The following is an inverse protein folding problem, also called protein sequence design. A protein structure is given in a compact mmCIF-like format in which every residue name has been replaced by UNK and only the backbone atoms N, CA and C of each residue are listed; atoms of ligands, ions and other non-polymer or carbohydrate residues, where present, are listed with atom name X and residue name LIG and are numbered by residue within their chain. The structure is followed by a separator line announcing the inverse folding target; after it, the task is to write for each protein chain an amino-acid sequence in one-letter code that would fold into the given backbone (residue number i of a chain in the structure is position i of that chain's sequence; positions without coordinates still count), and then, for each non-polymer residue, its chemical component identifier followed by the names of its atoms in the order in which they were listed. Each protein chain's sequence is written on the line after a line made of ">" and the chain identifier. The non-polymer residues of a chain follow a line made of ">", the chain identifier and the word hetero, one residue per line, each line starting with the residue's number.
data_IF_333615064623
#
_entry.id   IF_333615064623
#
_cell.length_a   1.000
_cell.length_b   1.000
_cell.length_c   1.000
_cell.angle_alpha   90.00
_cell.angle_beta   90.00
_cell.angle_gamma   90.00
#
_symmetry.space_group_name_H-M   'P 1'
#
loop_
_entity.id
_entity.type
_entity.pdbx_description
1 polymer ?
#
# COMPACT_ATOMS: atom_id res chain seq x y z
N UNK A 1 -1.24 30.04 -36.85
CA UNK A 1 -2.11 29.41 -36.43
C UNK A 1 -2.71 29.93 -35.28
N UNK A 2 -4.07 29.67 -35.12
CA UNK A 2 -4.96 29.88 -33.68
C UNK A 2 -4.74 28.19 -33.00
N UNK A 3 -4.06 28.59 -31.56
CA UNK A 3 -4.02 27.30 -30.73
C UNK A 3 -5.71 26.97 -30.53
N UNK A 4 -5.56 25.52 -30.68
CA UNK A 4 -6.96 24.73 -30.98
C UNK A 4 -7.46 24.65 -29.64
N UNK A 5 -8.82 25.36 -29.11
CA UNK A 5 -9.49 25.02 -28.00
C UNK A 5 -9.91 23.53 -27.57
N UNK A 6 -9.59 23.10 -25.79
CA UNK A 6 -9.75 21.65 -25.77
C UNK A 6 -10.88 21.11 -25.94
N UNK A 7 -12.09 21.78 -26.26
CA UNK A 7 -13.14 21.01 -26.79
C UNK A 7 -13.22 20.62 -28.42
N UNK A 8 -12.73 21.45 -28.61
CA UNK A 8 -12.28 20.45 -30.31
C UNK A 8 -11.57 19.27 -30.42
N UNK A 9 -10.42 19.20 -29.69
CA UNK A 9 -10.16 17.81 -29.65
C UNK A 9 -11.31 16.88 -29.06
N UNK A 10 -11.88 17.28 -28.06
CA UNK A 10 -12.90 16.43 -27.87
C UNK A 10 -14.17 16.09 -28.54
N UNK A 11 -14.47 17.15 -29.71
CA UNK A 11 -15.61 16.79 -30.61
C UNK A 11 -14.82 15.71 -31.69
N UNK A 12 -13.79 16.46 -32.20
CA UNK A 12 -13.04 15.40 -32.99
C UNK A 12 -12.75 13.90 -32.48
N UNK A 13 -12.19 13.22 -31.10
CA UNK A 13 -12.46 12.48 -30.67
C UNK A 13 -13.59 11.48 -30.90
N UNK A 14 -14.68 12.37 -30.40
CA UNK A 14 -16.30 12.19 -30.70
C UNK A 14 -16.59 11.56 -32.01
N UNK A 15 -16.10 12.09 -32.70
CA UNK A 15 -16.51 12.02 -34.29
C UNK A 15 -16.16 10.59 -35.19
N UNK A 16 -14.30 11.08 -34.21
CA UNK A 16 -13.63 9.83 -34.73
C UNK A 16 -13.96 8.06 -34.59
N UNK A 17 -14.88 8.09 -33.35
CA UNK A 17 -15.30 6.92 -32.61
C UNK A 17 -14.08 6.13 -32.04
N UNK A 18 -12.65 6.64 -32.10
CA UNK A 18 -11.81 5.91 -31.67
C UNK A 18 -12.16 5.14 -30.01
N UNK A 19 -11.64 4.04 -29.99
CA UNK A 19 -11.64 3.97 -28.28
C UNK A 19 -10.41 4.20 -27.86
N UNK A 20 -10.37 4.25 -26.25
CA UNK A 20 -9.14 4.06 -25.57
C UNK A 20 -7.95 3.62 -25.66
N UNK A 21 -8.19 2.21 -26.48
CA UNK A 21 -6.88 1.77 -26.71
C UNK A 21 -6.59 1.69 -28.45
N UNK A 22 -7.17 2.59 -29.34
CA UNK A 22 -6.59 2.47 -30.19
C UNK A 22 -5.24 3.69 -30.36
N UNK A 23 -3.70 3.50 -31.05
CA UNK A 23 -3.06 3.89 -31.18
C UNK A 23 -3.37 5.45 -31.71
N UNK A 24 -2.68 6.76 -31.07
CA UNK A 24 -2.71 7.86 -31.69
C UNK A 24 -1.08 8.50 -32.02
N UNK A 25 -0.98 8.76 -32.76
CA UNK A 25 0.16 9.48 -32.74
C UNK A 25 0.55 10.99 -31.98
N UNK A 26 1.71 11.36 -31.36
CA UNK A 26 1.89 12.54 -30.64
C UNK A 26 2.23 13.25 -31.08
N UNK A 27 1.37 14.41 -30.77
CA UNK A 27 1.83 15.83 -31.81
C UNK A 27 0.04 15.57 -33.16
N UNK A 28 -0.16 14.39 -32.84
CA UNK A 28 -1.15 14.36 -34.03
C UNK A 28 -2.27 15.23 -33.83
N UNK A 29 -2.56 16.48 -34.65
CA UNK A 29 -3.51 18.00 -34.72
C UNK A 29 -5.14 17.91 -33.93
N UNK A 30 -5.52 16.70 -34.54
CA UNK A 30 -6.51 16.23 -34.60
C UNK A 30 -7.18 15.61 -32.97
N UNK A 31 -6.45 14.43 -32.76
CA UNK A 31 -6.41 13.41 -31.93
C UNK A 31 -5.58 13.66 -30.43
N UNK A 32 -4.28 13.88 -30.75
CA UNK A 32 -3.60 13.97 -29.26
C UNK A 32 -3.90 15.22 -29.08
N UNK A 33 -4.68 14.87 -27.51
CA UNK A 33 -4.98 16.13 -26.38
C UNK A 33 -3.33 16.21 -25.80
N UNK A 34 -2.97 17.50 -25.92
CA UNK A 34 -1.78 18.56 -25.01
C UNK A 34 -2.40 18.13 -23.66
N UNK A 35 -1.23 17.63 -22.93
CA UNK A 35 -1.25 17.42 -21.36
C UNK A 35 -2.16 18.78 -20.47
N UNK A 36 -1.92 19.43 -20.69
CA UNK A 36 -3.15 20.94 -20.24
C UNK A 36 -4.15 21.09 -20.72
N UNK A 37 -4.84 20.67 -21.70
CA UNK A 37 -6.48 20.23 -22.49
C UNK A 37 -6.89 19.07 -22.24
N UNK A 38 -6.18 18.33 -21.56
CA UNK A 38 -6.49 17.02 -20.77
C UNK A 38 -6.87 17.14 -19.38
N UNK A 39 -6.30 18.30 -18.87
CA UNK A 39 -6.42 18.66 -17.32
C UNK A 39 -7.60 19.46 -16.79
N UNK A 40 -7.74 20.42 -18.22
CA UNK A 40 -8.73 21.19 -18.27
C UNK A 40 -10.01 20.04 -18.55
N UNK A 41 -9.99 19.67 -19.47
CA UNK A 41 -11.57 18.50 -19.77
C UNK A 41 -11.88 17.40 -18.49
N UNK A 42 -10.78 16.94 -17.93
CA UNK A 42 -11.33 16.18 -16.67
C UNK A 42 -11.19 17.17 -15.56
N UNK A 43 -10.73 18.01 -15.39
CA UNK A 43 -11.79 18.96 -13.97
C UNK A 43 -12.90 19.52 -14.78
N UNK A 44 -13.33 20.08 -15.84
CA UNK A 44 -14.68 20.27 -16.30
C UNK A 44 -15.40 18.82 -16.16
N UNK A 45 -14.97 17.75 -16.30
CA UNK A 45 -16.22 17.11 -16.76
C UNK A 45 -16.41 16.07 -15.10
N UNK A 46 -15.49 16.13 -14.43
CA UNK A 46 -15.13 15.33 -13.39
C UNK A 46 -15.56 16.03 -11.76
N UNK A 47 -15.18 17.31 -11.55
CA UNK A 47 -15.29 18.15 -10.16
C UNK A 47 -16.96 17.75 -9.48
N UNK A 48 -16.49 17.73 -8.58
CA UNK A 48 -17.57 17.19 -7.81
C UNK A 48 -18.49 15.68 -8.18
N UNK A 49 -17.75 14.61 -9.06
CA UNK A 49 -18.55 13.28 -9.08
C UNK A 49 -18.46 12.75 -7.72
N UNK A 50 -19.69 12.31 -7.67
CA UNK A 50 -19.44 11.27 -6.05
C UNK A 50 -19.27 9.95 -6.37
N UNK A 51 -18.29 10.06 -5.38
CA UNK A 51 -17.93 8.20 -5.40
C UNK A 51 -18.01 7.70 -3.73
N UNK A 52 -18.96 8.08 -2.80
CA UNK A 52 -19.74 8.08 -1.90
C UNK A 52 -20.54 6.76 -1.96
N UNK A 53 -20.13 5.81 -0.94
CA UNK A 53 -20.67 4.13 -1.10
C UNK A 53 -20.70 3.28 -2.14
N UNK A 54 -19.18 3.44 -2.70
CA UNK A 54 -18.73 2.83 -3.64
C UNK A 54 -17.78 1.88 -3.45
N UNK A 55 -17.88 0.43 -4.06
CA UNK A 55 -16.72 -0.49 -3.56
C UNK A 55 -15.43 0.22 -4.50
N UNK A 56 -14.18 -0.43 -3.65
CA UNK A 56 -13.48 0.21 -4.73
C UNK A 56 -13.00 -0.27 -6.38
N UNK A 57 -13.60 -1.21 -6.52
CA UNK A 57 -13.47 -1.66 -7.81
C UNK A 57 -14.60 -0.80 -8.94
N UNK A 58 -15.73 -0.79 -8.22
CA UNK A 58 -16.58 -0.12 -8.73
C UNK A 58 -16.06 1.84 -9.01
N UNK A 59 -15.65 2.39 -7.80
CA UNK A 59 -14.86 3.61 -7.63
C UNK A 59 -13.96 3.67 -9.41
N UNK A 60 -12.88 2.94 -9.40
CA UNK A 60 -12.48 2.76 -10.66
C UNK A 60 -12.79 2.75 -11.49
N UNK A 61 -14.14 1.96 -11.80
CA UNK A 61 -14.59 2.04 -13.27
C UNK A 61 -15.85 3.41 -13.25
N UNK A 62 -16.37 3.69 -12.07
CA UNK A 62 -17.01 5.38 -12.28
C UNK A 62 -15.98 6.26 -13.06
N UNK A 63 -14.90 6.13 -12.18
CA UNK A 63 -13.52 7.44 -12.66
C UNK A 63 -13.19 7.36 -14.12
N UNK A 64 -13.04 6.23 -14.51
CA UNK A 64 -12.81 5.62 -16.18
C UNK A 64 -13.60 5.83 -17.11
N UNK A 65 -14.91 5.99 -16.65
CA UNK A 65 -16.13 6.50 -17.47
C UNK A 65 -16.38 7.50 -17.02
N UNK A 66 -16.21 8.65 -16.34
CA UNK A 66 -16.14 9.92 -16.14
C UNK A 66 -14.85 10.48 -16.96
N UNK A 67 -13.70 9.72 -16.97
CA UNK A 67 -12.55 10.43 -18.21
C UNK A 67 -13.05 9.85 -19.53
N UNK A 68 -13.64 8.54 -20.08
CA UNK A 68 -13.77 8.63 -20.92
C UNK A 68 -15.11 9.65 -21.70
N UNK A 69 -16.06 10.12 -21.26
CA UNK A 69 -16.93 10.76 -21.24
C UNK A 69 -16.44 12.26 -21.50
N UNK A 70 -15.33 12.68 -20.07
CA UNK A 70 -14.64 14.35 -20.06
C UNK A 70 -13.96 14.30 -21.92
N UNK A 71 -12.77 13.33 -21.98
CA UNK A 71 -12.17 13.11 -23.37
C UNK A 71 -13.07 12.82 -24.96
N UNK A 72 -13.93 12.62 -24.40
CA UNK A 72 -14.94 12.22 -26.09
C UNK A 72 -14.40 11.17 -26.25
N UNK A 73 -14.11 10.00 -25.69
CA UNK A 73 -14.00 8.82 -25.79
C UNK A 73 -15.41 8.11 -25.78
N UNK A 74 -16.10 6.93 -26.79
CA UNK A 74 -16.66 5.89 -26.19
C UNK A 74 -16.08 5.27 -24.88
N UNK A 75 -17.63 4.61 -23.99
CA UNK A 75 -17.12 4.08 -23.25
C UNK A 75 -17.23 2.48 -23.12
N UNK A 76 -16.51 1.71 -23.29
CA UNK A 76 -16.06 0.38 -23.43
C UNK A 76 -17.16 -0.34 -22.69
N UNK A 77 -17.09 -1.85 -22.58
CA UNK A 77 -18.47 -2.43 -22.43
C UNK A 77 -17.86 -3.07 -20.88
N UNK A 78 -16.57 -3.43 -21.11
CA UNK A 78 -15.21 -3.63 -20.11
C UNK A 78 -14.11 -2.69 -20.19
N UNK A 79 -13.37 -2.30 -18.85
CA UNK A 79 -12.50 -1.37 -19.46
C UNK A 79 -10.86 -3.13 -19.14
N UNK A 80 -10.28 -2.71 -20.48
CA UNK A 80 -9.05 -4.45 -20.30
C UNK A 80 -7.83 -3.85 -18.95
N UNK A 81 -6.87 -4.45 -18.25
CA UNK A 81 -5.84 -4.44 -17.91
C UNK A 81 -4.76 -4.21 -18.70
N UNK A 82 -4.84 -2.97 -19.14
CA UNK A 82 -3.97 -2.35 -19.87
C UNK A 82 -3.01 -1.10 -19.21
N UNK A 83 -1.79 -1.23 -19.96
CA UNK A 83 -0.80 -0.03 -19.76
C UNK A 83 -0.29 0.68 -20.11
N UNK A 84 -0.33 1.94 -21.14
CA UNK A 84 -1.33 3.22 -20.32
C UNK A 84 -2.95 2.59 -20.16
N UNK A 85 -3.71 2.81 -19.54
CA UNK A 85 -5.17 3.00 -19.53
C UNK A 85 -5.69 3.24 -20.65
N UNK A 86 -5.77 4.23 -21.36
CA UNK A 86 -5.91 5.23 -22.38
C UNK A 86 -4.71 5.03 -23.23
N UNK A 87 -4.48 4.23 -24.34
CA UNK A 87 -3.34 4.03 -24.44
C UNK A 87 -3.13 5.11 -25.81
N UNK A 88 -3.81 5.20 -26.49
CA UNK A 88 -4.14 6.47 -27.58
C UNK A 88 -3.84 7.78 -27.16
N UNK A 89 -3.55 8.02 -25.87
CA UNK A 89 -2.97 9.03 -24.78
C UNK A 89 -2.23 9.36 -24.09
N UNK A 90 -1.82 8.00 -24.41
CA UNK A 90 -0.28 7.41 -23.52
C UNK A 90 -0.99 8.04 -21.97
N UNK A 91 -1.86 8.01 -21.50
CA UNK A 91 -2.48 8.51 -20.15
C UNK A 91 -2.95 7.61 -19.13
N UNK A 92 -2.34 7.00 -18.16
CA UNK A 92 -3.07 6.64 -16.64
C UNK A 92 -3.70 7.51 -15.59
N UNK A 93 -4.84 6.79 -15.04
CA UNK A 93 -5.66 7.54 -14.01
C UNK A 93 -5.58 7.08 -12.67
N UNK A 94 -5.14 7.83 -11.99
CA UNK A 94 -5.07 7.52 -9.91
C UNK A 94 -5.99 8.52 -9.21
N UNK A 95 -6.75 7.68 -8.99
CA UNK A 95 -7.67 8.62 -8.17
C UNK A 95 -7.05 8.06 -6.40
N UNK A 96 -7.56 9.08 -5.80
CA UNK A 96 -7.14 8.97 -4.31
C UNK A 96 -7.39 10.07 -3.40
N UNK A 97 -7.54 9.37 -2.33
CA UNK A 97 -7.37 10.75 -1.09
C UNK A 97 -5.89 11.14 -0.69
N UNK A 98 -5.52 10.21 -0.09
CA UNK A 98 -4.11 10.44 0.12
C UNK A 98 -3.32 11.56 -0.50
N UNK A 99 -2.20 12.22 0.16
CA UNK A 99 -1.36 13.11 -0.37
C UNK A 99 -0.27 12.03 -0.89
N UNK A 100 -0.27 10.49 -1.54
CA UNK A 100 0.74 9.91 -1.53
C UNK A 100 0.07 8.91 -2.68
N UNK A 101 0.81 8.95 -4.11
CA UNK A 101 0.42 8.32 -5.16
C UNK A 101 1.09 6.94 -4.96
N UNK A 102 0.39 5.85 -5.24
CA UNK A 102 0.54 5.13 -5.42
C UNK A 102 0.29 4.33 -7.15
N UNK A 103 1.92 3.94 -7.31
CA UNK A 103 1.62 2.84 -8.63
C UNK A 103 1.93 1.51 -8.46
N UNK A 104 1.20 0.65 -9.32
CA UNK A 104 1.09 -1.08 -8.94
C UNK A 104 1.99 -1.28 -10.06
N UNK A 105 2.99 -2.66 -10.08
CA UNK A 105 3.39 -3.73 -11.27
C UNK A 105 3.71 -3.15 -12.46
N UNK A 106 4.20 -1.57 -12.18
CA UNK A 106 4.81 -1.19 -13.34
C UNK A 106 5.98 -0.05 -12.89
N UNK A 107 7.01 0.24 -13.53
CA UNK A 107 7.94 1.13 -14.00
C UNK A 107 7.24 2.38 -14.17
N UNK A 108 8.04 3.40 -13.65
CA UNK A 108 7.44 4.89 -14.37
C UNK A 108 7.98 5.46 -15.11
N UNK A 109 6.85 5.23 -16.74
CA UNK A 109 7.87 5.90 -17.70
C UNK A 109 7.69 7.42 -17.74
N UNK A 110 8.97 7.73 -18.51
CA UNK A 110 9.42 9.44 -18.17
C UNK A 110 8.24 10.54 -19.10
N UNK A 111 7.61 9.54 -20.20
CA UNK A 111 6.90 10.33 -21.10
C UNK A 111 5.49 10.46 -20.99
N UNK A 112 5.38 9.07 -20.12
CA UNK A 112 3.84 8.65 -20.25
C UNK A 112 2.81 9.59 -19.52
N UNK A 113 2.04 10.07 -19.05
CA UNK A 113 0.96 10.81 -18.97
C UNK A 113 -0.08 10.43 -17.07
N UNK A 114 -0.02 11.23 -16.26
CA UNK A 114 -0.91 10.69 -15.04
C UNK A 114 -1.48 11.62 -15.08
N UNK A 115 -2.84 11.36 -15.04
CA UNK A 115 -4.04 11.56 -14.28
C UNK A 115 -4.12 11.46 -13.21
N UNK A 116 -3.81 12.17 -11.91
CA UNK A 116 -4.19 12.75 -10.77
C UNK A 116 -4.93 12.70 -10.45
N UNK A 117 -6.20 12.05 -9.70
CA UNK A 117 -7.80 12.52 -9.49
C UNK A 117 -7.91 12.65 -7.56
N UNK A 118 -7.89 13.87 -7.66
CA UNK A 118 -8.07 14.56 -6.01
C UNK A 118 -9.29 13.61 -5.54
N UNK A 119 -9.65 12.70 -4.22
CA UNK A 119 -11.36 12.42 -4.15
C UNK A 119 -10.96 13.05 -2.14
N UNK A 120 -11.91 14.00 -2.14
CA UNK A 120 -12.04 14.71 -1.08
C UNK A 120 -12.89 13.73 -0.09
N UNK A 121 -12.98 14.50 1.19
CA UNK A 121 -12.94 13.60 2.52
C UNK A 121 -14.71 13.00 2.73
N UNK A 122 -15.41 14.28 1.72
CA UNK A 122 -16.92 13.59 1.63
C UNK A 122 -17.48 12.37 0.17
N UNK A 123 -15.87 11.57 -0.27
CA UNK A 123 -15.81 10.80 -1.63
C UNK A 123 -16.42 11.44 -2.74
N UNK A 124 -15.99 12.69 -3.35
CA UNK A 124 -16.24 13.75 -4.07
C UNK A 124 -14.67 14.02 -4.83
N UNK A 125 -15.03 14.06 -6.36
CA UNK A 125 -13.69 14.33 -6.78
C UNK A 125 -14.08 16.35 -7.11
N UNK A 126 -12.27 16.37 -6.27
CA UNK A 126 -12.00 18.00 -6.08
C UNK A 126 -11.42 18.22 -7.32
N UNK A 127 -9.63 17.81 -7.48
CA UNK A 127 -9.58 18.63 -8.77
C UNK A 127 -8.58 17.45 -9.45
N UNK A 128 -8.27 17.63 -10.58
CA UNK A 128 -7.38 16.80 -11.70
C UNK A 128 -6.11 17.18 -11.76
N UNK A 129 -5.09 16.57 -11.57
CA UNK A 129 -3.46 17.15 -12.56
C UNK A 129 -3.38 15.90 -12.95
N UNK A 130 -2.41 16.90 -14.49
CA UNK A 130 -1.91 16.11 -15.41
C UNK A 130 -0.64 16.36 -15.24
N UNK A 131 0.25 15.12 -15.30
CA UNK A 131 1.94 14.96 -14.66
C UNK A 131 2.13 14.25 -15.89
N UNK A 132 3.43 14.43 -16.01
CA UNK A 132 4.55 13.20 -16.43
C UNK A 132 5.42 12.76 -15.58
N UNK A 133 5.61 11.43 -16.33
CA UNK A 133 6.36 10.63 -15.13
C UNK A 133 7.47 11.09 -14.83
N UNK A 134 8.51 11.81 -15.32
CA UNK A 134 9.74 12.66 -15.40
C UNK A 134 9.15 13.76 -14.43
N UNK A 135 8.25 14.55 -14.35
CA UNK A 135 7.02 15.37 -13.47
C UNK A 135 7.56 14.80 -11.62
N UNK A 136 6.97 13.44 -11.93
CA UNK A 136 6.54 12.49 -11.19
C UNK A 136 7.95 12.15 -10.34
N UNK A 137 9.18 12.12 -10.91
CA UNK A 137 10.00 11.04 -10.59
C UNK A 137 11.28 12.75 -9.63
N UNK A 138 10.87 14.22 -10.30
CA UNK A 138 11.29 14.87 -9.53
C UNK A 138 10.70 15.28 -8.20
N UNK A 139 9.31 14.75 -7.75
CA UNK A 139 8.63 14.71 -6.55
C UNK A 139 9.42 13.49 -5.50
N UNK A 140 9.78 13.10 -5.97
CA UNK A 140 10.62 12.26 -5.05
C UNK A 140 11.65 12.41 -4.68
N UNK A 141 11.36 13.34 -3.06
CA UNK A 141 12.40 14.07 -2.38
C UNK A 141 13.70 12.74 -2.06
N UNK A 142 13.90 11.87 -2.43
CA UNK A 142 15.01 10.65 -2.23
C UNK A 142 15.82 10.63 -3.47
N UNK A 143 15.27 11.02 -4.56
CA UNK A 143 16.05 11.03 -5.84
C UNK A 143 15.87 9.81 -6.07
N UNK A 144 15.30 8.60 -5.48
CA UNK A 144 15.14 7.29 -6.13
C UNK A 144 13.69 6.98 -5.73
N UNK A 145 13.07 6.48 -6.39
CA UNK A 145 11.79 6.11 -7.13
C UNK A 145 11.79 4.77 -6.28
N UNK A 146 10.91 5.10 -4.87
CA UNK A 146 10.78 4.07 -3.95
C UNK A 146 9.60 2.90 -4.31
N UNK A 147 10.49 1.42 -4.71
CA UNK A 147 9.07 0.55 -4.88
C UNK A 147 9.77 -0.53 -3.58
N UNK A 148 8.25 -0.74 -3.40
CA UNK A 148 7.51 -1.48 -2.67
C UNK A 148 7.91 -3.25 -2.75
N UNK A 149 8.04 -3.84 -2.06
CA UNK A 149 8.12 -5.62 -2.59
C UNK A 149 6.22 -5.56 -1.36
N UNK A 150 5.99 -6.70 -2.01
CA UNK A 150 4.57 -7.46 -1.46
C UNK A 150 4.94 -9.12 -2.23
N UNK A 151 4.10 -9.85 -0.74
CA UNK A 151 3.86 -11.06 -0.73
C UNK A 151 2.62 -11.77 -0.59
N UNK A 152 2.48 -12.82 -0.93
CA UNK A 152 1.03 -13.76 -1.04
C UNK A 152 1.64 -14.95 -0.11
N UNK A 153 -0.06 -15.09 0.62
CA UNK A 153 -0.43 -16.43 1.40
C UNK A 153 -1.27 -16.84 0.50
N UNK A 154 -1.58 -18.28 0.10
CA UNK A 154 -2.66 -19.15 -0.22
C UNK A 154 -3.12 -19.52 1.57
N UNK A 155 -4.27 -19.55 2.00
CA UNK A 155 -4.78 -19.73 3.47
C UNK A 155 -5.13 -21.22 3.28
N UNK A 156 -4.67 -21.83 4.34
CA UNK A 156 -4.71 -23.43 4.15
C UNK A 156 -5.88 -23.66 5.26
N UNK A 157 -5.75 -24.87 5.64
CA UNK A 157 -6.76 -25.00 7.69
C UNK A 157 -6.33 -24.81 8.36
N UNK A 158 -5.11 -24.58 8.57
CA UNK A 158 -4.37 -24.38 9.73
C UNK A 158 -5.06 -22.79 10.13
N UNK A 159 -5.27 -22.41 11.41
CA UNK A 159 -5.62 -21.12 11.61
C UNK A 159 -4.59 -20.48 12.49
N UNK A 160 -3.35 -21.39 13.14
CA UNK A 160 -1.91 -20.88 13.94
C UNK A 160 -1.10 -21.54 13.06
N UNK A 161 -0.38 -20.93 13.03
CA UNK A 161 1.13 -21.33 12.83
C UNK A 161 2.59 -20.76 12.90
N UNK A 162 3.19 -21.28 13.65
CA UNK A 162 4.62 -20.84 13.96
C UNK A 162 5.20 -21.53 12.51
N UNK A 163 5.73 -20.55 11.88
CA UNK A 163 6.41 -20.96 10.71
C UNK A 163 8.30 -21.32 11.44
N UNK A 164 9.02 -20.75 12.05
CA UNK A 164 10.03 -21.50 12.53
C UNK A 164 9.89 -21.41 14.32
N UNK A 165 10.53 -22.20 14.49
CA UNK A 165 10.64 -22.68 16.27
C UNK A 165 10.85 -21.96 16.63
N UNK A 166 12.10 -21.61 16.36
CA UNK A 166 13.84 -20.26 16.80
C UNK A 166 13.81 -19.29 16.12
N UNK A 167 14.43 -18.19 17.04
CA UNK A 167 14.67 -16.75 16.35
C UNK A 167 16.06 -17.07 15.26
N UNK A 168 16.37 -16.24 14.79
CA UNK A 168 17.59 -16.43 13.92
C UNK A 168 19.21 -16.68 15.33
N UNK A 169 20.14 -17.18 14.44
CA UNK A 169 21.01 -17.62 15.24
C UNK A 169 21.82 -16.14 16.25
N UNK A 170 21.24 -14.96 15.40
CA UNK A 170 22.31 -13.73 16.26
C UNK A 170 20.87 -13.61 16.98
N UNK A 171 19.95 -13.60 17.13
CA UNK A 171 18.92 -13.45 18.18
C UNK A 171 18.66 -14.46 19.78
N UNK A 172 19.44 -15.95 19.44
CA UNK A 172 19.08 -16.59 20.33
C UNK A 172 20.00 -16.09 21.33
N UNK A 173 20.92 -15.29 20.98
CA UNK A 173 22.22 -15.29 22.35
C UNK A 173 21.40 -13.90 23.28
N UNK A 174 20.20 -13.19 22.89
CA UNK A 174 19.38 -12.05 23.39
C UNK A 174 18.05 -12.26 23.86
N UNK A 175 17.87 -13.48 23.93
CA UNK A 175 16.39 -13.71 24.39
C UNK A 175 16.25 -14.52 25.67
N UNK A 176 15.58 -14.53 26.36
CA UNK A 176 15.09 -14.83 27.49
C UNK A 176 13.33 -15.04 27.68
N UNK A 177 13.15 -16.60 28.46
CA UNK A 177 11.73 -16.84 28.40
C UNK A 177 11.50 -15.82 29.77
N UNK A 178 9.92 -16.06 29.77
CA UNK A 178 9.22 -15.47 31.07
C UNK A 178 9.47 -14.21 31.58
N UNK A 179 10.05 -13.26 31.02
CA UNK A 179 10.25 -11.70 31.25
C UNK A 179 8.45 -11.29 31.50
N UNK A 180 8.86 -11.02 32.87
CA UNK A 180 7.87 -10.12 33.24
C UNK A 180 8.11 -8.27 32.77
N UNK A 181 7.10 -7.59 32.21
CA UNK A 181 7.44 -6.29 31.60
C UNK A 181 7.07 -5.11 32.87
N UNK A 182 8.02 -3.74 33.32
CA UNK A 182 6.98 -3.27 34.01
C UNK A 182 6.17 -2.35 33.36
N UNK A 183 5.59 -1.60 34.06
CA UNK A 183 4.39 -0.69 33.78
C UNK A 183 5.14 0.54 32.93
N UNK A 184 6.41 0.48 33.09
CA UNK A 184 6.93 1.89 32.10
C UNK A 184 7.53 1.37 31.23
N UNK A 185 7.58 0.07 30.75
CA UNK A 185 8.45 -0.69 29.57
C UNK A 185 7.31 -0.51 28.53
N UNK A 186 7.48 0.38 27.34
CA UNK A 186 6.78 0.68 26.22
C UNK A 186 7.54 -0.37 25.14
N UNK A 187 6.52 -0.76 24.36
CA UNK A 187 6.45 -1.40 22.84
C UNK A 187 7.64 -0.64 21.92
N UNK A 188 7.97 0.56 22.01
CA UNK A 188 9.11 1.55 20.96
C UNK A 188 9.53 1.75 21.79
N UNK A 189 10.39 1.06 23.02
CA UNK A 189 11.79 1.27 23.34
C UNK A 189 12.54 0.67 22.33
N UNK A 190 13.88 0.68 22.76
CA UNK A 190 15.20 0.23 21.83
C UNK A 190 15.28 -1.42 22.24
N UNK A 191 15.35 -2.22 21.78
CA UNK A 191 15.44 -3.79 22.06
C UNK A 191 16.85 -3.75 22.44
N UNK A 192 17.15 -4.43 24.07
CA UNK A 192 17.67 -4.56 24.90
C UNK A 192 18.55 -6.30 25.25
N UNK A 193 19.50 -6.79 25.06
CA UNK A 193 20.03 -8.02 25.31
C UNK A 193 19.65 -8.92 26.54
N UNK A 194 18.77 -10.16 26.45
CA UNK A 194 17.91 -10.22 27.55
C UNK A 194 16.56 -9.62 28.00
N UNK A 195 16.45 -8.96 27.07
CA UNK A 195 14.95 -8.62 27.02
C UNK A 195 13.53 -8.92 25.70
N UNK A 196 14.50 -9.55 24.83
CA UNK A 196 13.59 -9.88 23.93
C UNK A 196 13.07 -11.43 24.45
N UNK A 197 11.72 -11.65 24.42
CA UNK A 197 10.87 -12.86 24.20
C UNK A 197 11.28 -14.01 23.10
N UNK A 198 11.38 -15.41 23.94
CA UNK A 198 11.85 -16.16 21.94
C UNK A 198 10.44 -16.31 21.52
N UNK A 199 10.78 -16.46 20.04
CA UNK A 199 9.81 -16.40 19.24
C UNK A 199 8.42 -17.11 19.28
N UNK A 200 8.90 -18.53 20.40
CA UNK A 200 7.96 -19.13 20.61
C UNK A 200 6.98 -19.04 21.81
N UNK A 201 7.52 -18.23 22.45
CA UNK A 201 6.43 -17.56 23.86
C UNK A 201 5.77 -16.35 23.02
N UNK A 202 6.29 -15.86 21.81
CA UNK A 202 5.54 -14.46 21.36
C UNK A 202 4.57 -15.19 20.78
N UNK A 203 4.62 -16.33 19.96
CA UNK A 203 3.41 -17.28 19.05
C UNK A 203 2.52 -17.76 20.21
N UNK A 204 2.70 -18.48 21.35
CA UNK A 204 2.14 -18.70 22.49
C UNK A 204 1.10 -17.06 22.92
N UNK A 205 1.52 -16.30 23.22
CA UNK A 205 1.24 -15.21 24.03
C UNK A 205 0.29 -14.65 22.62
N UNK A 206 0.18 -14.56 21.27
CA UNK A 206 -0.01 -14.22 20.39
C UNK A 206 -1.55 -15.32 19.94
N UNK A 207 -1.54 -16.53 19.96
CA UNK A 207 -2.10 -17.55 19.26
C UNK A 207 -3.76 -17.33 20.24
N UNK A 208 -4.24 -16.37 21.14
CA UNK A 208 -5.42 -16.68 21.74
C UNK A 208 -6.41 -15.40 21.64
N UNK A 209 -5.17 -14.47 20.39
CA UNK A 209 -6.24 -13.77 19.86
C UNK A 209 -6.88 -14.09 18.31
N UNK A 210 -6.66 -15.04 18.08
CA UNK A 210 -7.47 -15.77 16.94
C UNK A 210 -8.82 -15.98 17.25
N UNK A 211 -9.85 -15.10 16.42
CA UNK A 211 -10.86 -16.02 16.65
C UNK A 211 -11.69 -15.18 17.73
N UNK A 212 -11.00 -13.64 18.04
CA UNK A 212 -11.51 -12.54 18.90
C UNK A 212 -11.55 -11.32 18.30
N UNK A 213 -12.78 -10.54 18.24
CA UNK A 213 -13.58 -9.31 17.43
C UNK A 213 -13.32 -8.25 18.02
N UNK A 214 -13.06 -7.63 17.02
CA UNK A 214 -12.73 -5.77 17.38
C UNK A 214 -13.55 -4.74 16.50
N UNK A 215 -14.24 -3.49 17.22
CA UNK A 215 -15.25 -2.69 15.90
C UNK A 215 -14.31 -2.30 15.08
N UNK A 216 -14.83 -2.92 13.67
CA UNK A 216 -13.99 -2.01 12.24
C UNK A 216 -14.42 -0.60 12.45
N UNK A 217 -13.56 0.16 12.04
CA UNK A 217 -13.49 1.69 11.98
C UNK A 217 -13.72 2.24 11.18
N UNK A 218 -13.77 1.32 10.14
CA UNK A 218 -14.89 1.53 8.74
C UNK A 218 -13.82 1.22 7.43
N UNK A 219 -14.70 1.15 6.29
CA UNK A 219 -14.29 0.70 5.12
C UNK A 219 -12.43 1.10 4.65
N UNK A 220 -12.31 2.53 4.56
CA UNK A 220 -11.56 3.59 4.14
C UNK A 220 -10.03 3.52 5.40
N UNK A 221 -10.01 2.61 7.02
CA UNK A 221 -9.17 2.94 7.32
C UNK A 221 -8.74 1.68 8.04
N UNK A 222 -7.56 1.17 7.39
CA UNK A 222 -6.51 -0.08 7.30
C UNK A 222 -6.23 0.14 8.63
N UNK A 223 -5.34 1.69 8.34
CA UNK A 223 -4.84 2.26 9.62
C UNK A 223 -5.06 2.31 10.84
N UNK A 224 -6.39 2.49 10.85
CA UNK A 224 -7.10 2.79 12.50
C UNK A 224 -7.24 0.71 12.80
N UNK A 225 -7.72 -0.41 11.79
CA UNK A 225 -7.57 -1.69 11.55
C UNK A 225 -6.37 -1.93 12.36
N UNK A 226 -5.13 -1.23 12.19
CA UNK A 226 -3.91 -1.68 12.57
C UNK A 226 -3.70 -1.56 13.43
N UNK A 227 -3.66 0.23 14.46
CA UNK A 227 -3.89 0.24 15.39
C UNK A 227 -4.53 -0.51 16.40
N UNK A 228 -5.80 -1.01 16.26
CA UNK A 228 -6.67 -1.47 17.11
C UNK A 228 -5.83 -3.03 17.38
N UNK A 229 -5.03 -3.52 16.56
CA UNK A 229 -4.63 -4.73 16.67
C UNK A 229 -3.47 -4.99 17.44
N UNK A 230 -2.51 -3.44 16.80
CA UNK A 230 -1.57 -3.02 18.01
C UNK A 230 -1.49 -3.01 19.39
N UNK A 231 -2.91 -2.72 19.52
CA UNK A 231 -3.13 -2.72 20.95
C UNK A 231 -3.02 -4.39 21.87
N UNK A 232 -4.70 -4.87 20.86
CA UNK A 232 -4.25 -6.57 21.76
C UNK A 232 -3.18 -7.18 21.66
N UNK A 233 -2.20 -6.80 20.75
CA UNK A 233 -0.61 -7.72 20.76
C UNK A 233 0.17 -6.97 21.65
N UNK A 234 0.26 -5.88 22.00
CA UNK A 234 0.61 -5.32 22.99
C UNK A 234 0.14 -5.65 24.65
N UNK A 235 -0.65 -5.71 24.37
CA UNK A 235 -2.03 -6.41 25.58
C UNK A 235 -1.21 -8.38 25.95
N UNK A 236 -1.34 -8.89 24.94
CA UNK A 236 -1.27 -9.77 25.24
C UNK A 236 0.12 -10.63 25.31
N UNK A 237 1.27 -9.43 24.68
CA UNK A 237 2.77 -9.81 25.20
C UNK A 237 2.99 -9.17 26.27
N UNK A 238 2.27 -8.67 27.17
CA UNK A 238 2.21 -8.10 28.43
C UNK A 238 2.27 -6.41 29.18
N UNK A 239 2.71 -5.70 27.78
CA UNK A 239 2.39 -4.34 27.60
C UNK A 239 1.24 -3.62 28.42
N UNK A 240 2.15 -2.63 29.37
CA UNK A 240 0.65 -1.98 29.89
C UNK A 240 0.79 -0.43 29.31
N UNK A 241 1.33 -0.03 28.10
CA UNK A 241 1.20 0.85 27.38
C UNK A 241 1.35 0.55 25.73
N UNK A 242 0.95 0.86 24.89
CA UNK A 242 0.31 0.94 23.74
C UNK A 242 0.56 2.03 22.33
N UNK A 243 2.44 2.29 22.75
CA UNK A 243 2.41 3.65 21.75
C UNK A 243 2.74 2.91 20.29
N UNK A 244 2.70 3.69 19.02
CA UNK A 244 3.19 3.13 18.26
C UNK A 244 3.65 4.62 17.59
N UNK A 245 4.96 4.42 16.81
CA UNK A 245 5.31 5.91 16.45
C UNK A 245 5.51 5.55 14.89
N UNK A 246 4.72 4.69 14.34
CA UNK A 246 4.52 4.45 12.82
C UNK A 246 5.84 3.81 12.02
N UNK A 247 7.42 3.84 13.12
CA UNK A 247 8.59 3.48 12.80
C UNK A 247 8.51 1.64 12.97
N UNK A 248 9.26 1.09 12.14
CA UNK A 248 9.57 -0.45 11.72
C UNK A 248 10.98 -0.96 12.79
N UNK A 249 10.62 -1.92 13.30
CA UNK A 249 9.18 -3.00 13.31
C UNK A 249 8.50 -1.93 14.63
N UNK A 250 7.06 -2.52 13.83
CA UNK A 250 5.76 -1.56 14.95
C UNK A 250 6.16 -1.83 16.77
N UNK A 251 6.65 -3.36 17.14
CA UNK A 251 7.06 -3.30 18.47
C UNK A 251 8.71 -3.58 18.59
N UNK A 252 9.30 -1.86 18.27
CA UNK A 252 10.78 -2.19 18.18
C UNK A 252 11.15 -2.79 19.56
N UNK A 253 10.81 -3.22 20.41
CA UNK A 253 11.35 -3.44 21.96
C UNK A 253 11.68 -5.26 21.47
N UNK A 254 10.61 -5.77 21.20
CA UNK A 254 10.74 -7.03 20.54
C UNK A 254 11.06 -7.58 19.24
N UNK A 255 11.88 -6.43 18.27
CA UNK A 255 11.94 -6.47 17.06
C UNK A 255 10.47 -7.47 16.41
N UNK A 256 9.51 -6.83 16.97
CA UNK A 256 8.25 -7.74 16.04
C UNK A 256 7.36 -6.71 14.96
N UNK A 257 7.39 -6.93 13.89
CA UNK A 257 6.03 -6.11 12.82
C UNK A 257 5.34 -7.18 13.15
N UNK A 258 4.24 -6.31 13.13
CA UNK A 258 2.49 -6.74 13.34
C UNK A 258 1.76 -6.41 12.05
N UNK A 259 1.02 -7.44 11.47
CA UNK A 259 0.78 -7.00 10.00
C UNK A 259 -1.14 -7.56 10.21
N UNK A 260 -1.98 -6.95 9.93
CA UNK A 260 -3.22 -7.12 9.68
C UNK A 260 -3.70 -7.25 7.75
N UNK A 261 -4.05 -8.36 8.12
CA UNK A 261 -4.05 -8.80 6.00
C UNK A 261 -5.91 -9.27 6.02
N UNK A 262 -6.84 -8.73 5.25
CA UNK A 262 -8.38 -8.72 5.04
C UNK A 262 -7.91 -9.63 3.87
N UNK A 263 -7.23 -9.28 2.81
CA UNK A 263 -6.53 -10.29 1.56
C UNK A 263 -5.58 -10.85 1.75
N UNK A 264 -5.32 -11.65 0.39
CA UNK A 264 -4.24 -13.00 0.60
C UNK A 264 -2.59 -11.98 0.37
N UNK A 265 -2.83 -10.66 -0.49
CA UNK A 265 -1.64 -10.10 -0.82
C UNK A 265 -1.31 -8.70 0.42
N UNK A 266 0.17 -9.41 0.68
CA UNK A 266 0.77 -8.63 1.59
C UNK A 266 1.84 -7.64 1.40
N UNK A 267 1.64 -6.41 1.96
CA UNK A 267 2.38 -5.12 1.77
C UNK A 267 3.70 -5.52 2.88
N UNK A 268 5.14 -5.64 2.30
CA UNK A 268 6.10 -5.66 2.54
C UNK A 268 7.10 -4.39 3.25
N UNK A 269 6.42 -3.41 2.29
CA UNK A 269 7.52 -2.07 2.56
C UNK A 269 8.78 -2.41 1.30
N UNK A 270 10.01 -1.60 1.90
CA UNK A 270 10.61 -0.77 1.04
C UNK A 270 11.87 -2.16 1.00
N UNK A 271 11.61 -2.82 1.94
CA UNK A 271 12.95 -3.43 2.65
C UNK A 271 12.88 -5.18 2.42
N UNK A 272 13.05 -6.13 1.88
CA UNK A 272 12.28 -7.45 2.11
C UNK A 272 12.53 -8.03 3.62
N UNK A 273 12.05 -8.84 4.24
CA UNK A 273 11.99 -9.23 5.34
C UNK A 273 13.64 -9.89 5.27
N UNK A 274 13.62 -10.64 3.88
CA UNK A 274 15.18 -11.56 4.59
C UNK A 274 16.34 -10.89 3.86
N UNK A 275 15.87 -10.06 4.17
CA UNK A 275 17.26 -8.63 3.22
C UNK A 275 18.23 -8.85 4.70
N UNK A 276 19.50 -8.56 4.02
CA UNK A 276 20.58 -8.65 5.16
C UNK A 276 21.40 -6.92 5.75
N UNK A 277 20.74 -6.20 5.02
CA UNK A 277 20.66 -4.99 5.20
C UNK A 277 20.25 -4.58 7.46
N UNK A 278 21.16 -3.46 8.10
CA UNK A 278 20.77 -3.51 9.15
C UNK A 278 19.54 -2.63 9.43
N UNK A 279 19.15 -2.74 10.57
CA UNK A 279 17.78 -2.41 11.21
C UNK A 279 18.15 -0.95 12.19
N UNK A 280 17.25 0.30 12.09
CA UNK A 280 17.32 1.16 12.49
C UNK A 280 17.00 1.02 13.77
N UNK A 281 18.01 0.27 14.64
CA UNK A 281 17.52 0.23 16.37
C UNK A 281 19.45 -0.11 17.00
N UNK A 282 19.07 0.10 18.18
CA UNK A 282 20.42 0.05 19.25
C UNK A 282 21.12 -1.54 18.93
N UNK A 283 22.38 -1.48 19.13
CA UNK A 283 23.02 -2.62 19.56
C UNK A 283 22.36 -3.95 20.09
N UNK A 284 22.38 -5.12 20.56
CA UNK A 284 22.25 -5.85 21.60
C UNK A 284 23.74 -6.09 21.99
N UNK A 285 24.12 -6.14 23.03
CA UNK A 285 25.43 -6.26 22.93
C UNK A 285 26.55 -5.71 21.81
N UNK A 286 26.92 -6.55 21.18
CA UNK A 286 28.08 -6.75 20.02
C UNK A 286 27.25 -7.08 19.09
N UNK A 287 25.42 -7.45 18.73
CA UNK A 287 25.39 -7.67 17.90
C UNK A 287 24.22 -6.63 17.50
N UNK A 288 24.65 -6.10 16.01
CA UNK A 288 23.58 -5.32 15.17
C UNK A 288 22.25 -5.96 14.21
N UNK A 289 20.94 -6.05 15.09
CA UNK A 289 20.28 -6.66 14.42
C UNK A 289 19.82 -6.12 12.79
N UNK A 290 19.63 -7.09 12.05
CA UNK A 290 19.40 -7.31 10.52
C UNK A 290 17.85 -7.04 10.61
N UNK A 291 17.37 -7.21 8.91
CA UNK A 291 15.63 -6.76 8.63
C UNK A 291 15.58 -8.52 9.03
N UNK A 292 16.53 -9.44 8.10
CA UNK A 292 16.19 -10.76 8.64
C UNK A 292 16.02 -11.24 10.01
N UNK A 293 16.37 -10.50 11.36
CA UNK A 293 16.08 -10.83 12.81
C UNK A 293 15.02 -10.20 13.25
N UNK A 294 13.91 -9.69 12.44
CA UNK A 294 12.55 -9.06 12.83
C UNK A 294 11.75 -10.23 12.64
N UNK A 295 11.04 -10.12 13.78
CA UNK A 295 9.76 -11.31 13.74
C UNK A 295 8.61 -10.83 13.12
N UNK A 296 7.79 -11.51 12.86
CA UNK A 296 6.27 -11.12 12.02
C UNK A 296 5.43 -11.59 12.29
N UNK A 297 4.66 -11.11 13.00
CA UNK A 297 3.19 -11.67 13.34
C UNK A 297 2.08 -11.09 12.17
N UNK A 298 1.69 -11.81 11.48
CA UNK A 298 0.84 -12.15 10.55
C UNK A 298 -0.43 -12.38 10.59
N UNK A 299 -1.55 -11.22 11.29
CA UNK A 299 -3.12 -11.99 11.39
C UNK A 299 -3.78 -11.70 10.02
N UNK A 300 -4.57 -12.67 9.92
CA UNK A 300 -5.73 -12.34 8.54
C UNK A 300 -6.94 -12.22 9.32
N UNK A 301 -8.20 -11.19 9.13
CA UNK A 301 -8.99 -11.34 9.60
C UNK A 301 -10.03 -11.12 7.96
N UNK A 302 -11.31 -11.38 8.65
CA UNK A 302 -13.01 -11.02 8.05
C UNK A 302 -13.27 -9.98 8.46
N UNK A 303 -14.02 -9.13 7.51
CA UNK A 303 -15.13 -8.09 8.29
C UNK A 303 -16.53 -8.42 7.31
N UNK A 304 -17.30 -7.77 8.39
CA UNK A 304 -18.49 -7.63 8.29
C UNK A 304 -18.87 -5.95 7.71
N UNK A 305 -18.01 -5.21 8.41
CA UNK A 305 -17.88 -3.72 7.85
C UNK A 305 -18.51 -3.25 9.43
N UNK A 306 -18.62 -3.72 10.43
CA UNK A 306 -19.25 -3.66 12.16
C UNK A 306 -18.21 -4.20 12.88
N UNK A 307 -17.85 -5.09 12.31
CA UNK A 307 -16.67 -6.02 13.20
C UNK A 307 -15.73 -6.82 12.28
N UNK A 308 -14.54 -6.70 12.87
CA UNK A 308 -12.90 -7.39 12.20
C UNK A 308 -12.83 -8.77 13.11
N UNK A 309 -12.89 -9.73 12.34
CA UNK A 309 -12.49 -10.71 13.22
C UNK A 309 -11.43 -11.88 12.87
N UNK A 310 -10.09 -11.85 13.66
CA UNK A 310 -9.24 -12.48 13.68
C UNK A 310 -9.20 -13.64 13.06
N UNK A 311 -9.03 -14.50 12.06
CA UNK A 311 -8.84 -15.52 11.53
C UNK A 311 -7.91 -16.60 11.91
N UNK A 312 -6.86 -16.04 11.22
CA UNK A 312 -5.28 -16.39 11.02
C UNK A 312 -4.13 -16.10 11.86
N UNK A 313 -3.78 -16.43 12.50
CA UNK A 313 -2.04 -16.16 12.77
C UNK A 313 -1.08 -16.95 12.02
N UNK A 314 0.11 -16.39 11.82
CA UNK A 314 1.14 -16.74 11.06
C UNK A 314 3.06 -16.19 11.77
N UNK A 315 3.24 -16.59 12.54
CA UNK A 315 4.57 -16.03 13.06
C UNK A 315 5.75 -16.46 12.32
N UNK A 316 6.96 -15.83 11.91
CA UNK A 316 7.62 -15.81 11.05
C UNK A 316 9.37 -15.25 11.78
N UNK A 317 10.51 -15.77 11.89
CA UNK A 317 11.27 -14.72 11.13
C UNK A 317 11.40 -14.01 9.91
N UNK A 318 11.95 -13.19 9.89
CA UNK A 318 12.32 -12.48 8.33
C UNK A 318 13.57 -13.29 7.67
N UNK A 319 13.61 -14.33 8.12
CA UNK A 319 15.06 -14.59 7.18
C UNK A 319 14.05 -15.97 6.87
N UNK A 320 13.14 -16.36 7.49
CA UNK A 320 12.27 -17.59 7.32
C UNK A 320 10.67 -17.23 6.55
N UNK A 321 10.94 -15.72 6.36
CA UNK A 321 9.48 -15.20 5.75
C UNK A 321 9.18 -16.07 4.25
N UNK A 322 10.11 -15.86 3.25
CA UNK A 322 9.71 -16.49 1.96
C UNK A 322 9.57 -18.23 2.04
N UNK A 323 9.50 -19.10 3.04
CA UNK A 323 9.43 -20.61 3.08
C UNK A 323 8.26 -20.44 3.46
N UNK A 324 6.72 -19.64 4.05
CA UNK A 324 6.16 -19.55 3.66
C UNK A 324 5.31 -18.76 3.20
N UNK A 325 5.54 -17.75 2.81
CA UNK A 325 4.89 -16.51 1.75
C UNK A 325 5.35 -16.13 0.74
N UNK A 326 4.60 -16.64 -0.34
CA UNK A 326 5.43 -16.50 -1.76
C UNK A 326 5.96 -14.73 -2.31
N UNK A 327 6.87 -14.55 -3.03
CA UNK A 327 6.63 -13.34 -3.68
C UNK A 327 5.19 -13.22 -4.58
N UNK A 328 4.88 -12.16 -4.70
CA UNK A 328 3.65 -12.12 -5.63
C UNK A 328 4.17 -12.21 -6.78
N UNK A 329 3.60 -12.79 -7.44
CA UNK A 329 3.70 -13.07 -9.26
C UNK A 329 5.07 -14.22 -9.59
N UNK A 330 5.30 -15.29 -8.24
CA UNK A 330 6.46 -15.80 -8.37
C UNK A 330 7.68 -15.49 -8.36
N UNK A 331 8.55 -15.62 -9.93
CA UNK A 331 9.64 -15.30 -9.71
C UNK A 331 9.97 -13.50 -9.78
N UNK A 332 9.07 -12.85 -10.49
CA UNK A 332 8.65 -11.56 -10.41
C UNK A 332 8.25 -11.02 -9.00
N UNK A 333 8.88 -9.74 -8.52
CA UNK A 333 9.05 -8.87 -7.58
C UNK A 333 8.24 -8.05 -8.20
N UNK A 334 6.60 -7.96 -7.74
CA UNK A 334 5.57 -6.72 -7.87
C UNK A 334 6.15 -5.89 -6.99
N UNK A 335 6.34 -4.84 -7.55
CA UNK A 335 7.01 -3.33 -6.71
C UNK A 335 5.67 -2.68 -6.60
N UNK A 336 5.78 -1.82 -5.63
CA UNK A 336 4.52 -0.48 -5.51
C UNK A 336 5.59 1.06 -5.68
N UNK A 337 5.48 1.13 -6.68
CA UNK A 337 6.00 2.53 -6.40
C UNK A 337 4.88 4.28 -5.73
N UNK A 338 5.97 4.24 -4.34
CA UNK A 338 5.09 5.56 -3.49
C UNK A 338 5.95 6.41 -3.83
N UNK A 339 5.18 8.03 -4.40
CA UNK A 339 5.29 9.15 -4.30
C UNK A 339 4.79 10.39 -3.44
N UNK A 340 5.43 10.24 -2.34
CA UNK A 340 4.04 11.51 -1.48
C UNK A 340 4.01 12.83 -2.78
N UNK A 341 2.78 13.64 -2.68
CA UNK A 341 2.45 14.66 -3.44
C UNK A 341 2.08 15.65 -2.29
N UNK A 342 3.63 16.52 -2.62
CA UNK A 342 3.36 18.20 -1.75
C UNK A 342 1.98 18.83 -1.78
N UNK A 343 1.84 19.66 -0.79
CA UNK A 343 0.76 20.03 -0.13
C UNK A 343 -0.52 20.54 -1.20
N UNK A 344 0.55 21.72 -1.93
CA UNK A 344 0.12 22.37 -3.17
C UNK A 344 -0.22 21.88 -4.41
N UNK A 345 0.00 20.13 -4.19
CA UNK A 345 -0.14 20.10 -5.65
C UNK A 345 -1.09 19.75 -6.22
N UNK A 346 -2.20 19.98 -5.21
CA UNK A 346 -3.31 20.37 -5.95
C UNK A 346 -4.05 21.83 -6.26
N UNK A 347 -3.35 22.48 -5.76
CA UNK A 347 -3.62 24.53 -5.44
C UNK A 347 -3.25 25.12 -7.02
#
# INVERSE_FOLDING_TARGET
>A
MTEKHHSEYKKALSASRKDIYGPIEIGDPDHWIPSQHIETLLNEGMRGLSLAGLPLRTRSKVVKTAVCNALGYPVPSSFKKTQPRFFGQQLDTYAQKAMNLQIWNEELSPTRRYAIIQVLEDDTVGKVRVVNGQQLAILDKTGTITTKYQARLDLGTEHRELVTPDDTAAMMLHVRSGLVFSLTTSPVQEPRSGELRPILEVFDRLSPLVGQTFVDPGMDQERNRGAALHSLVCQALGYSRHEDTGQFPDIKHQLLEVKLQTSPTIDLGLVEPSSDEFLDVQKLGDTQPRHWDTRYAMFYAVTDGKTVTLTHLFVTTGEKFFTRFRKFGGKVINGKIQIPLPRDFFA
#
